data_IF_523863919593
#
_entry.id   IF_523863919593
#
_cell.length_a   1.000
_cell.length_b   1.000
_cell.length_c   1.000
_cell.angle_alpha   90.00
_cell.angle_beta   90.00
_cell.angle_gamma   90.00
#
_symmetry.space_group_name_H-M   'P 1'
#
loop_
_entity.id
_entity.type
_entity.pdbx_description
1 polymer ?
#
# COMPACT_ATOMS: atom_id res chain seq x y z
N UNK A 1 -13.77 9.12 -15.10
CA UNK A 1 -13.28 9.04 -13.88
C UNK A 1 -13.30 8.46 -12.61
N UNK A 2 -14.27 8.66 -11.85
CA UNK A 2 -14.32 7.61 -10.74
C UNK A 2 -13.66 5.97 -10.86
N UNK A 3 -14.10 5.18 -11.89
CA UNK A 3 -13.99 4.06 -12.03
C UNK A 3 -12.30 3.65 -12.83
N UNK A 4 -11.66 4.89 -13.64
CA UNK A 4 -11.15 4.47 -14.48
C UNK A 4 -11.30 4.25 -15.45
N UNK A 5 -10.39 4.81 -16.59
CA UNK A 5 -10.77 4.43 -17.96
C UNK A 5 -8.86 4.81 -18.95
N UNK A 6 -9.37 4.11 -19.87
CA UNK A 6 -8.30 4.90 -20.51
C UNK A 6 -7.89 6.53 -20.94
N UNK A 7 -8.43 7.13 -20.85
CA UNK A 7 -8.59 8.66 -20.49
C UNK A 7 -8.76 9.35 -19.45
N UNK A 8 -8.15 8.68 -18.14
CA UNK A 8 -8.16 8.90 -17.02
C UNK A 8 -6.95 8.31 -16.43
N UNK A 9 -6.28 8.43 -16.53
CA UNK A 9 -4.77 7.61 -16.04
C UNK A 9 -4.30 7.95 -14.85
N UNK A 10 -4.10 7.08 -13.63
CA UNK A 10 -3.61 7.39 -12.51
C UNK A 10 -2.39 8.18 -12.65
N UNK A 11 -1.55 8.41 -13.23
CA UNK A 11 -0.15 8.96 -13.48
C UNK A 11 -0.56 10.67 -13.30
N UNK A 12 -1.76 10.65 -13.71
CA UNK A 12 -2.23 12.63 -14.04
C UNK A 12 -3.40 12.84 -12.63
N UNK A 13 -4.32 11.50 -12.65
CA UNK A 13 -5.32 11.46 -11.56
C UNK A 13 -5.57 10.94 -10.34
N UNK A 14 -4.29 10.43 -9.54
CA UNK A 14 -4.22 9.27 -8.96
C UNK A 14 -4.58 8.15 -9.02
N UNK A 15 -4.49 7.34 -8.23
CA UNK A 15 -5.54 6.05 -8.16
C UNK A 15 -6.95 5.99 -7.69
N UNK A 16 -7.52 4.78 -7.83
CA UNK A 16 -8.90 4.69 -7.53
C UNK A 16 -9.19 3.67 -6.15
N UNK A 17 -10.12 4.42 -5.43
CA UNK A 17 -10.58 3.61 -4.18
C UNK A 17 -10.52 1.79 -4.71
N UNK A 18 -11.16 1.38 -5.57
CA UNK A 18 -11.40 0.05 -6.12
C UNK A 18 -9.83 -0.43 -6.04
N UNK A 19 -8.49 -0.16 -6.47
CA UNK A 19 -7.25 -0.16 -6.59
C UNK A 19 -6.77 -0.63 -4.84
N UNK A 20 -7.18 0.17 -4.03
CA UNK A 20 -7.03 0.02 -2.45
C UNK A 20 -7.80 -1.37 -2.21
N UNK A 21 -9.02 -1.20 -2.30
CA UNK A 21 -10.00 -1.91 -1.65
C UNK A 21 -9.62 -3.68 -1.79
N UNK A 22 -9.24 -3.92 -3.46
CA UNK A 22 -9.12 -4.97 -3.79
C UNK A 22 -7.24 -5.40 -3.25
N UNK A 23 -6.22 -4.48 -3.20
CA UNK A 23 -4.95 -4.57 -2.94
C UNK A 23 -4.47 -4.70 -4.04
N UNK A 24 -4.45 -4.33 -5.42
CA UNK A 24 -3.93 -4.55 -6.47
C UNK A 24 -2.57 -3.95 -6.83
N UNK A 25 -2.35 -3.01 -5.99
CA UNK A 25 -0.55 -2.74 -6.14
C UNK A 25 -0.18 -3.77 -4.81
N UNK A 26 -0.37 -3.89 -3.95
CA UNK A 26 -0.03 -4.93 -2.78
C UNK A 26 0.30 -5.81 -3.87
N UNK A 27 -0.90 -7.13 -4.38
CA UNK A 27 -0.53 -8.17 -5.69
C UNK A 27 0.56 -7.87 -6.34
N UNK A 28 0.56 -7.03 -6.99
CA UNK A 28 1.83 -6.93 -8.08
C UNK A 28 2.96 -6.79 -7.37
N UNK A 29 3.05 -5.53 -6.01
CA UNK A 29 4.55 -5.67 -5.00
C UNK A 29 4.78 -7.14 -4.84
N UNK A 30 3.78 -7.75 -4.26
CA UNK A 30 4.48 -9.25 -3.63
C UNK A 30 4.34 -10.26 -4.81
N UNK A 31 3.79 -10.34 -6.00
CA UNK A 31 4.07 -11.05 -7.33
C UNK A 31 5.71 -10.48 -7.60
N UNK A 32 6.16 -9.25 -7.60
CA UNK A 32 7.70 -8.70 -8.31
C UNK A 32 8.59 -9.22 -6.91
N UNK A 33 8.14 -9.87 -5.72
CA UNK A 33 9.13 -10.09 -4.64
C UNK A 33 9.32 -11.38 -4.67
N UNK A 34 8.15 -12.25 -4.95
CA UNK A 34 8.19 -13.84 -5.31
C UNK A 34 9.02 -14.01 -6.48
N UNK A 35 9.43 -13.61 -7.06
CA UNK A 35 10.01 -13.58 -8.79
C UNK A 35 11.10 -13.47 -7.84
N UNK A 36 11.74 -12.25 -7.42
CA UNK A 36 13.03 -12.50 -7.32
C UNK A 36 13.40 -12.93 -5.65
N UNK A 37 12.56 -14.41 -5.10
CA UNK A 37 12.84 -14.96 -4.11
C UNK A 37 12.67 -16.50 -4.86
N UNK A 38 12.15 -16.43 -6.54
CA UNK A 38 12.40 -17.47 -6.94
C UNK A 38 13.77 -17.32 -7.39
N UNK A 39 13.99 -16.70 -7.70
CA UNK A 39 15.52 -16.29 -8.92
C UNK A 39 16.72 -16.49 -7.40
N UNK A 40 16.45 -17.09 -5.81
CA UNK A 40 17.48 -17.18 -5.29
C UNK A 40 17.63 -15.82 -4.60
N UNK A 41 17.09 -15.03 -4.64
CA UNK A 41 17.51 -13.48 -4.03
C UNK A 41 17.18 -13.46 -2.52
N UNK A 42 17.78 -12.90 -1.66
CA UNK A 42 17.69 -12.64 -0.69
C UNK A 42 16.29 -11.91 -0.49
N UNK A 43 15.84 -11.89 0.99
CA UNK A 43 14.64 -10.73 0.89
C UNK A 43 14.38 -9.57 0.57
N UNK A 44 15.52 -9.02 1.42
CA UNK A 44 16.37 -7.59 1.26
C UNK A 44 16.50 -7.18 -0.46
N UNK A 45 17.22 -7.72 -0.86
CA UNK A 45 17.56 -7.79 -2.64
C UNK A 45 16.29 -7.54 -3.09
N UNK A 46 15.07 -8.39 -3.00
CA UNK A 46 13.84 -8.70 -3.68
C UNK A 46 13.07 -7.88 -3.26
N UNK A 47 12.93 -6.79 -2.02
CA UNK A 47 12.08 -5.40 -1.46
C UNK A 47 13.07 -4.62 -2.11
N UNK A 48 14.07 -4.45 -2.61
CA UNK A 48 15.07 -2.84 -2.68
C UNK A 48 15.07 -2.88 -4.59
N UNK A 49 14.35 -3.86 -5.01
CA UNK A 49 14.48 -3.55 -6.55
C UNK A 49 12.26 -3.10 -6.63
N UNK A 50 12.16 -2.66 -5.83
CA UNK A 50 10.96 -2.69 -5.72
C UNK A 50 10.56 -0.76 -6.22
N UNK A 51 10.08 -0.49 -6.82
CA UNK A 51 10.38 1.19 -7.17
C UNK A 51 9.46 1.84 -6.35
N UNK A 52 9.84 2.52 -5.98
CA UNK A 52 8.89 3.47 -4.57
C UNK A 52 7.65 4.26 -4.91
N UNK A 53 7.33 4.60 -6.50
CA UNK A 53 6.36 4.62 -6.79
C UNK A 53 5.07 3.88 -6.89
N UNK A 54 6.09 2.52 -7.37
CA UNK A 54 5.30 1.88 -7.21
C UNK A 54 4.38 1.04 -5.55
N UNK A 55 5.92 1.61 -4.79
CA UNK A 55 5.46 1.39 -2.64
C UNK A 55 4.47 2.26 -3.05
N UNK A 56 4.39 3.21 -3.16
CA UNK A 56 3.67 4.87 -3.02
C UNK A 56 2.66 4.58 -3.27
N UNK A 57 2.10 4.04 -4.62
CA UNK A 57 0.81 3.61 -5.21
C UNK A 57 -0.10 2.67 -3.96
N UNK A 58 0.55 1.64 -3.28
CA UNK A 58 -0.12 1.18 -2.54
C UNK A 58 -0.35 1.68 -0.74
N UNK A 59 -0.48 2.87 -0.82
CA UNK A 59 -0.53 4.07 0.35
C UNK A 59 -2.05 4.21 0.55
N UNK A 60 -2.76 4.42 1.33
CA UNK A 60 -3.70 4.23 1.97
C UNK A 60 -4.47 6.07 1.25
N UNK A 61 -3.11 6.72 2.05
CA UNK A 61 -3.66 8.90 1.86
C UNK A 61 -3.54 8.46 -0.22
N UNK A 62 -3.43 8.10 -0.56
CA UNK A 62 -3.39 8.59 -2.04
C UNK A 62 -4.75 7.71 -2.46
N UNK A 63 -5.57 6.97 -1.79
CA UNK A 63 -7.02 7.01 -1.86
C UNK A 63 -7.93 7.69 -2.13
N UNK A 64 -8.46 8.39 -3.33
CA UNK A 64 -9.18 9.54 -3.36
C UNK A 64 -10.86 9.28 -2.30
N UNK A 65 -10.94 8.39 -1.80
CA UNK A 65 -12.08 7.94 -0.78
C UNK A 65 -11.42 8.42 0.61
N UNK A 66 -10.71 8.44 0.78
CA UNK A 66 -10.12 8.90 2.51
C UNK A 66 -9.90 10.78 2.33
N UNK A 67 -10.65 11.54 1.97
CA UNK A 67 -10.60 12.97 1.85
C UNK A 67 -12.14 13.43 3.10
N UNK A 68 -12.56 14.72 2.63
CA UNK A 68 -13.36 15.08 3.72
C UNK A 68 -14.42 16.23 2.91
N UNK A 69 -15.29 16.61 3.32
CA UNK A 69 -16.13 17.70 2.40
C UNK A 69 -15.18 19.34 2.90
N UNK A 70 -14.64 19.50 3.64
CA UNK A 70 -14.14 20.56 3.79
C UNK A 70 -12.67 21.01 4.61
N UNK A 71 -12.18 19.55 4.24
CA UNK A 71 -10.42 19.46 3.73
C UNK A 71 -10.00 20.19 2.67
N UNK A 72 -10.07 21.29 2.56
CA UNK A 72 -9.58 21.72 1.27
C UNK A 72 -8.34 22.09 1.41
N UNK A 73 -7.68 22.05 0.10
CA UNK A 73 -6.38 22.11 -0.07
C UNK A 73 -5.85 20.74 -1.26
N UNK A 74 -4.43 20.63 -0.99
CA UNK A 74 -3.31 19.44 -1.64
C UNK A 74 -3.73 18.23 -0.81
N UNK A 75 -3.04 17.38 -1.24
CA UNK A 75 -2.97 15.99 -0.39
C UNK A 75 -1.92 16.64 0.42
N UNK A 76 -0.78 17.11 -0.05
CA UNK A 76 0.54 17.56 0.96
C UNK A 76 -0.18 17.83 2.07
N UNK A 77 -0.63 19.33 1.91
CA UNK A 77 -1.25 19.91 3.06
C UNK A 77 -1.91 18.49 4.53
N UNK A 78 -2.41 17.80 4.08
CA UNK A 78 -3.06 16.68 4.94
C UNK A 78 -1.71 16.03 5.41
N UNK A 79 -1.12 15.56 4.97
CA UNK A 79 -0.22 14.05 5.58
C UNK A 79 1.72 14.62 5.31
N UNK A 80 1.46 15.56 4.53
CA UNK A 80 2.71 16.46 3.98
C UNK A 80 3.41 15.97 2.53
N UNK A 81 4.94 16.55 2.51
CA UNK A 81 5.35 16.16 1.33
C UNK A 81 6.33 14.63 1.55
N UNK A 82 5.86 13.44 0.68
CA UNK A 82 6.44 11.89 0.43
C UNK A 82 8.60 12.84 -0.09
N UNK A 83 9.21 12.20 0.91
CA UNK A 83 10.66 12.36 0.96
C UNK A 83 11.08 11.15 0.49
N UNK A 84 10.67 10.28 0.53
CA UNK A 84 11.66 8.52 0.33
C UNK A 84 10.85 7.08 1.30
N UNK A 85 10.72 6.29 0.72
CA UNK A 85 10.57 4.74 0.77
C UNK A 85 10.96 4.53 1.99
N UNK A 86 10.91 4.35 3.63
CA UNK A 86 11.42 3.80 4.60
C UNK A 86 11.49 2.00 4.31
N UNK A 87 10.99 1.84 3.00
CA UNK A 87 11.27 -0.11 3.08
C UNK A 87 9.95 -0.71 3.08
N UNK A 88 10.45 -1.94 3.25
CA UNK A 88 8.89 -2.69 3.66
C UNK A 88 8.95 -3.39 4.90
N UNK A 89 7.88 -3.02 6.12
CA UNK A 89 8.22 -3.65 7.29
C UNK A 89 8.17 -5.82 7.31
N UNK A 90 8.75 -6.43 8.28
CA UNK A 90 8.24 -7.75 8.76
C UNK A 90 8.20 -7.44 10.19
N UNK A 91 7.15 -7.93 10.62
CA UNK A 91 6.99 -8.35 11.92
C UNK A 91 6.64 -9.83 12.05
N UNK A 92 7.58 -10.15 13.18
CA UNK A 92 7.49 -11.36 13.55
C UNK A 92 7.36 -11.32 14.85
N UNK A 93 6.67 -12.85 15.78
CA UNK A 93 6.56 -12.61 16.72
C UNK A 93 7.81 -13.83 17.37
N UNK A 94 7.38 -14.08 18.83
CA UNK A 94 8.53 -14.32 19.91
C UNK A 94 8.88 -16.00 18.94
N UNK A 95 7.95 -16.22 18.64
CA UNK A 95 8.36 -17.92 17.71
C UNK A 95 9.14 -17.78 16.30
N UNK A 96 9.54 -16.78 15.86
CA UNK A 96 9.30 -16.11 14.36
C UNK A 96 8.58 -15.90 13.31
N UNK A 97 7.30 -16.69 13.46
CA UNK A 97 6.18 -16.39 12.72
C UNK A 97 6.42 -15.24 11.93
N UNK A 98 5.98 -14.92 11.10
CA UNK A 98 5.74 -13.54 10.13
C UNK A 98 4.02 -13.63 10.68
N UNK A 99 3.97 -12.13 10.54
CA UNK A 99 2.79 -11.39 11.56
C UNK A 99 2.52 -9.97 10.38
N UNK A 100 0.92 -10.11 9.68
CA UNK A 100 0.44 -9.23 8.78
C UNK A 100 -0.52 -8.02 9.82
N UNK A 101 -0.13 -7.11 9.61
CA UNK A 101 -1.09 -5.67 10.07
C UNK A 101 -2.68 -5.78 8.86
N UNK A 102 -3.85 -5.67 9.82
CA UNK A 102 -5.24 -5.21 9.20
C UNK A 102 -4.97 -4.33 8.40
N UNK A 103 -5.25 -4.11 7.34
CA UNK A 103 -5.62 -2.83 6.69
C UNK A 103 -6.51 -2.25 6.80
N UNK A 104 -6.30 -1.01 6.99
CA UNK A 104 -7.58 0.17 7.28
C UNK A 104 -8.39 -0.15 6.17
N UNK A 105 -9.87 -0.42 6.03
CA UNK A 105 -11.00 -0.31 4.92
C UNK A 105 -11.17 1.04 4.78
N UNK A 106 -11.71 1.34 3.68
CA UNK A 106 -11.51 2.68 3.22
C UNK A 106 -12.91 3.40 4.21
N UNK A 107 -13.89 2.71 4.94
CA UNK A 107 -15.16 3.46 5.59
C UNK A 107 -14.56 3.76 6.84
N UNK A 108 -13.43 3.46 7.23
CA UNK A 108 -13.26 3.82 8.65
C UNK A 108 -12.41 5.24 9.10
N UNK A 109 -12.52 5.97 9.75
CA UNK A 109 -11.91 7.04 10.10
C UNK A 109 -10.86 6.72 11.17
N UNK A 110 -11.08 5.78 12.07
CA UNK A 110 -10.54 5.48 12.90
C UNK A 110 -10.32 3.93 12.99
N UNK A 111 -8.87 3.14 12.95
CA UNK A 111 -9.34 1.61 12.87
C UNK A 111 -7.89 1.19 13.97
N UNK A 112 -8.45 -0.07 14.62
CA UNK A 112 -7.46 -0.53 15.32
C UNK A 112 -6.35 -1.33 14.70
N UNK A 113 -5.13 -1.67 15.30
CA UNK A 113 -3.44 -2.48 15.41
C UNK A 113 -4.41 -3.60 15.76
N UNK A 114 -4.51 -4.63 14.71
CA UNK A 114 -4.64 -5.71 14.63
C UNK A 114 -3.27 -6.93 13.86
N UNK A 115 -2.73 -7.69 14.52
CA UNK A 115 -1.61 -8.50 13.68
C UNK A 115 -2.29 -9.61 13.90
N UNK A 116 -2.31 -10.41 11.98
CA UNK A 116 -2.91 -11.51 12.12
C UNK A 116 -1.48 -12.65 11.80
N UNK A 117 -1.64 -13.52 11.36
CA UNK A 117 -1.21 -14.51 11.38
C UNK A 117 -1.10 -14.94 9.54
N UNK A 118 -0.22 -16.34 8.71
CA UNK A 118 -0.35 -16.54 7.97
C UNK A 118 -1.86 -17.10 7.17
N UNK A 119 -2.55 -17.61 8.33
CA UNK A 119 -4.41 -18.17 8.47
C UNK A 119 -4.93 -17.41 8.82
N UNK A 120 -4.90 -16.28 9.20
CA UNK A 120 -5.50 -15.09 9.62
C UNK A 120 -5.90 -14.95 11.03
N UNK A 121 -5.14 -15.81 12.09
CA UNK A 121 -5.66 -16.22 13.63
C UNK A 121 -5.22 -14.92 14.04
#
# INVERSE_FOLDING_TARGET
MWYGSATTPIELFGPTRYQWDQGYFQQEIYRRVGGGLVENQSLSEAWSKIPEKLAFYDYISNNPAKGGLFRAGSMDNGDGIAVGWLGHPIFRDKEGRELFVRRMPTFFETFLVVLVDGDGI
#
